data_IF_925026980833
#
_entry.id   IF_925026980833
#
_cell.length_a   1.000
_cell.length_b   1.000
_cell.length_c   1.000
_cell.angle_alpha   90.00
_cell.angle_beta   90.00
_cell.angle_gamma   90.00
#
_symmetry.space_group_name_H-M   'P 1'
#
loop_
_entity.id
_entity.type
_entity.pdbx_description
1 polymer ?
#
# COMPACT_ATOMS: atom_id res chain seq x y z
N UNK A 1 27.43 -26.11 24.64
CA UNK A 1 27.72 -25.98 23.36
C UNK A 1 26.66 -26.63 22.00
N UNK A 2 26.42 -25.97 21.22
CA UNK A 2 25.10 -26.38 20.31
C UNK A 2 23.54 -27.04 20.38
N UNK A 3 23.17 -26.33 19.61
CA UNK A 3 21.49 -27.41 19.48
C UNK A 3 20.39 -26.58 19.21
N UNK A 4 20.08 -25.64 18.48
CA UNK A 4 18.84 -24.93 18.10
C UNK A 4 18.51 -25.04 16.48
N UNK A 5 18.64 -25.59 15.92
CA UNK A 5 18.38 -25.35 14.63
C UNK A 5 16.82 -25.41 14.02
N UNK A 6 16.26 -24.53 13.26
CA UNK A 6 15.18 -24.43 12.60
C UNK A 6 15.19 -26.17 11.73
N UNK A 7 14.00 -26.59 11.38
CA UNK A 7 13.68 -27.62 11.11
C UNK A 7 14.35 -28.09 9.66
N UNK A 8 14.90 -29.23 9.68
CA UNK A 8 15.56 -30.07 8.24
C UNK A 8 14.55 -30.31 7.70
N UNK A 9 14.34 -30.11 6.35
CA UNK A 9 13.36 -31.41 5.41
C UNK A 9 14.85 -32.09 5.05
N UNK A 10 14.42 -33.46 5.34
CA UNK A 10 15.09 -34.85 5.21
C UNK A 10 15.38 -34.59 3.44
N UNK A 11 16.73 -34.53 2.60
CA UNK A 11 16.78 -35.33 1.64
C UNK A 11 16.78 -36.41 1.44
N UNK A 12 16.10 -37.17 0.52
CA UNK A 12 15.91 -38.40 -0.29
C UNK A 12 16.90 -38.32 -1.50
N UNK A 13 18.00 -39.05 -1.60
CA UNK A 13 18.62 -39.16 -2.37
C UNK A 13 18.36 -39.43 -4.03
N UNK A 14 18.60 -38.64 -5.47
CA UNK A 14 18.97 -38.70 -6.24
C UNK A 14 19.95 -38.00 -7.05
N UNK A 15 20.98 -38.12 -7.83
CA UNK A 15 20.81 -39.19 -9.09
C UNK A 15 20.68 -38.54 -10.31
N UNK A 16 21.81 -37.96 -10.96
CA UNK A 16 21.86 -37.01 -12.16
C UNK A 16 20.86 -37.31 -13.32
N UNK A 17 20.14 -36.41 -13.32
CA UNK A 17 19.31 -36.26 -14.87
C UNK A 17 18.76 -34.73 -14.82
N UNK A 18 19.65 -34.49 -16.27
CA UNK A 18 19.61 -33.19 -16.95
C UNK A 18 17.72 -32.92 -17.42
N UNK A 19 17.39 -32.14 -16.20
CA UNK A 19 15.60 -31.64 -17.07
C UNK A 19 15.20 -30.79 -15.83
N UNK A 20 15.20 -29.28 -16.14
CA UNK A 20 13.71 -28.72 -15.21
C UNK A 20 14.41 -27.74 -14.20
N UNK A 21 15.34 -27.10 -13.99
CA UNK A 21 15.73 -25.99 -13.44
C UNK A 21 15.00 -24.51 -13.64
N UNK A 22 13.86 -24.45 -13.12
CA UNK A 22 13.42 -22.86 -12.50
C UNK A 22 14.53 -22.54 -11.49
N UNK A 23 15.20 -21.42 -11.53
CA UNK A 23 15.48 -20.85 -10.73
C UNK A 23 14.75 -20.22 -9.16
N UNK A 24 15.34 -20.58 -8.30
CA UNK A 24 14.47 -20.45 -7.05
C UNK A 24 14.05 -19.00 -6.59
N UNK A 25 12.57 -18.92 -6.53
CA UNK A 25 12.16 -17.58 -6.13
C UNK A 25 12.57 -16.25 -7.34
N UNK A 26 12.94 -16.46 -8.69
CA UNK A 26 12.71 -15.65 -9.91
C UNK A 26 13.42 -14.56 -9.71
N UNK A 27 14.62 -14.56 -9.91
CA UNK A 27 15.79 -13.39 -10.38
C UNK A 27 15.36 -12.04 -10.76
N UNK A 28 15.84 -10.95 -10.51
CA UNK A 28 14.77 -9.82 -10.69
C UNK A 28 15.20 -9.35 -12.31
N UNK A 29 15.75 -10.06 -13.15
CA UNK A 29 15.95 -10.00 -14.19
C UNK A 29 15.34 -10.37 -15.29
N UNK A 30 14.43 -11.88 -15.50
CA UNK A 30 13.91 -12.66 -16.13
C UNK A 30 13.06 -11.90 -17.03
N UNK A 31 13.53 -11.89 -17.98
CA UNK A 31 12.75 -11.40 -19.29
C UNK A 31 11.83 -11.68 -19.41
N UNK A 32 10.88 -13.03 -19.51
CA UNK A 32 9.66 -13.20 -18.86
C UNK A 32 8.82 -12.42 -18.01
N UNK A 33 9.41 -12.43 -16.77
CA UNK A 33 8.27 -11.31 -16.09
C UNK A 33 8.49 -10.18 -16.44
N UNK A 34 9.64 -9.50 -16.75
CA UNK A 34 9.66 -7.94 -17.78
C UNK A 34 8.71 -8.40 -18.33
N UNK A 35 8.43 -9.24 -19.77
CA UNK A 35 7.45 -9.28 -20.29
C UNK A 35 6.02 -9.56 -19.95
N UNK A 36 6.20 -10.21 -19.33
CA UNK A 36 4.44 -9.76 -18.49
C UNK A 36 4.01 -8.81 -17.56
N UNK A 37 4.87 -7.92 -17.04
CA UNK A 37 4.69 -6.64 -16.54
C UNK A 37 4.79 -5.55 -18.09
N UNK A 38 5.73 -5.80 -18.88
CA UNK A 38 6.23 -4.73 -20.00
C UNK A 38 5.32 -3.97 -20.73
N UNK A 39 4.13 -4.07 -20.86
CA UNK A 39 2.92 -3.10 -21.13
C UNK A 39 3.04 -1.80 -20.29
N UNK A 40 3.50 -1.85 -19.11
CA UNK A 40 3.52 -1.10 -17.77
C UNK A 40 4.89 -0.74 -17.01
N UNK A 41 6.01 -1.65 -17.42
CA UNK A 41 7.62 -1.06 -17.15
C UNK A 41 8.79 -1.12 -18.04
N UNK A 42 7.92 -1.17 -19.66
CA UNK A 42 9.39 -1.04 -20.50
C UNK A 42 10.12 0.39 -20.37
N UNK A 43 9.72 1.46 -20.00
CA UNK A 43 10.61 2.71 -19.86
C UNK A 43 11.15 2.79 -18.78
N UNK A 44 11.02 2.21 -17.24
CA UNK A 44 11.21 2.72 -15.97
C UNK A 44 13.05 2.12 -15.39
N UNK A 45 13.20 1.00 -16.20
CA UNK A 45 14.48 0.04 -15.78
C UNK A 45 15.28 0.61 -14.89
N UNK A 46 15.68 2.14 -15.26
CA UNK A 46 16.57 2.37 -14.02
C UNK A 46 16.18 3.65 -12.62
N UNK A 47 14.54 2.98 -12.34
CA UNK A 47 13.83 3.89 -11.34
C UNK A 47 13.28 2.77 -10.29
N UNK A 48 13.15 1.62 -10.83
CA UNK A 48 12.40 0.35 -10.48
C UNK A 48 13.36 -0.38 -9.55
N UNK A 49 14.75 -0.26 -9.16
CA UNK A 49 15.65 -0.72 -8.61
C UNK A 49 15.65 -0.27 -7.08
N UNK A 50 14.68 1.13 -6.83
CA UNK A 50 15.38 2.56 -5.89
C UNK A 50 13.67 2.25 -5.39
N UNK A 51 12.74 1.86 -5.52
CA UNK A 51 11.83 2.42 -5.51
C UNK A 51 10.79 1.08 -4.58
N UNK A 52 9.30 0.80 -5.01
CA UNK A 52 8.70 -0.15 -4.60
C UNK A 52 9.35 -1.81 -4.53
N UNK A 53 9.81 -1.54 -6.09
CA UNK A 53 10.19 -2.96 -6.87
C UNK A 53 11.21 -3.69 -5.82
N UNK A 54 12.19 -2.39 -6.16
CA UNK A 54 13.82 -2.85 -4.75
C UNK A 54 13.19 -3.19 -3.23
N UNK A 55 11.95 -2.49 -2.92
CA UNK A 55 11.45 -2.74 -1.62
C UNK A 55 11.33 -4.59 -1.43
N UNK A 56 10.55 -5.22 -2.55
CA UNK A 56 10.20 -6.50 -2.56
C UNK A 56 10.99 -8.16 -3.44
N UNK A 57 11.45 -6.99 -4.04
CA UNK A 57 12.27 -8.14 -4.85
C UNK A 57 13.62 -8.88 -4.02
N UNK A 58 13.67 -10.36 -4.13
CA UNK A 58 13.31 -11.14 -5.22
C UNK A 58 12.47 -11.42 -4.89
N UNK A 59 11.42 -11.31 -3.89
CA UNK A 59 9.70 -11.97 -3.91
C UNK A 59 8.68 -11.37 -4.50
N UNK A 60 9.28 -11.86 -5.14
CA UNK A 60 8.52 -11.15 -6.61
C UNK A 60 6.66 -11.49 -6.73
N UNK A 61 6.07 -12.83 -5.99
CA UNK A 61 4.99 -13.27 -5.97
C UNK A 61 4.50 -11.96 -4.69
N UNK A 62 5.04 -11.52 -4.50
CA UNK A 62 4.50 -10.66 -3.10
C UNK A 62 4.69 -9.12 -3.96
N UNK A 63 5.45 -8.88 -4.54
CA UNK A 63 5.74 -7.66 -5.72
C UNK A 63 4.10 -7.73 -6.73
N UNK A 64 4.10 -8.80 -7.17
CA UNK A 64 2.64 -8.98 -8.04
C UNK A 64 1.07 -9.20 -6.88
N UNK A 65 1.25 -9.67 -6.25
CA UNK A 65 0.16 -9.36 -4.82
C UNK A 65 -0.25 -7.76 -4.53
N UNK A 66 1.25 -6.71 -4.17
CA UNK A 66 0.98 -5.73 -3.68
C UNK A 66 0.83 -4.76 -5.25
N UNK A 67 1.46 -4.76 -6.39
CA UNK A 67 1.33 -3.79 -7.55
C UNK A 67 -0.29 -4.30 -7.93
N UNK A 68 -0.88 -5.48 -8.06
CA UNK A 68 -2.40 -6.03 -8.08
C UNK A 68 -3.09 -4.95 -7.09
N UNK A 69 -3.31 -5.10 -5.84
CA UNK A 69 -4.01 -4.01 -5.49
C UNK A 69 -3.57 -2.49 -5.53
N UNK A 70 -2.22 -2.03 -5.61
CA UNK A 70 -2.16 -0.46 -6.07
C UNK A 70 -2.90 -0.72 -7.55
N UNK A 71 -2.55 -1.25 -8.34
CA UNK A 71 -3.45 -1.30 -9.49
C UNK A 71 -4.54 -1.07 -9.83
N UNK A 72 -5.47 -2.17 -9.38
CA UNK A 72 -7.18 -1.98 -9.40
C UNK A 72 -7.57 -0.82 -7.91
N UNK A 73 -6.96 -0.55 -7.21
CA UNK A 73 -7.69 0.15 -5.77
C UNK A 73 -7.44 2.07 -6.24
N UNK A 74 -5.80 2.09 -6.95
CA UNK A 74 -5.21 3.34 -7.00
C UNK A 74 -4.91 4.00 -8.41
N UNK A 75 -4.70 2.95 -9.39
CA UNK A 75 -4.37 2.89 -10.69
C UNK A 75 -5.39 3.40 -11.53
N UNK A 76 -6.35 2.16 -11.63
CA UNK A 76 -7.80 2.72 -12.88
C UNK A 76 -8.09 3.49 -12.28
N UNK A 77 -9.24 4.40 -12.91
CA UNK A 77 -9.77 5.58 -12.90
C UNK A 77 -11.35 4.01 -12.44
N UNK A 78 -12.16 4.61 -11.05
CA UNK A 78 -13.65 3.80 -11.06
C UNK A 78 -14.49 5.03 -10.52
N UNK A 79 -15.13 5.35 -9.63
CA UNK A 79 -15.65 5.89 -8.61
C UNK A 79 -14.91 6.82 -8.36
N UNK A 80 -13.62 6.98 -7.55
CA UNK A 80 -13.34 7.97 -7.72
C UNK A 80 -11.48 7.85 -9.11
N UNK A 81 -11.97 9.22 -9.74
CA UNK A 81 -10.36 9.65 -10.92
C UNK A 81 -9.15 8.62 -9.86
N UNK A 82 -8.06 8.33 -10.32
CA UNK A 82 -6.58 8.26 -9.97
C UNK A 82 -6.08 9.57 -9.19
N UNK A 83 -6.23 10.90 -9.97
CA UNK A 83 -5.98 11.62 -8.86
C UNK A 83 -6.33 12.17 -7.16
N UNK A 84 -7.46 11.68 -6.93
CA UNK A 84 -8.50 11.75 -5.52
C UNK A 84 -7.23 10.54 -4.73
N UNK A 85 -7.63 9.69 -5.56
CA UNK A 85 -6.78 8.27 -4.82
C UNK A 85 -5.22 8.41 -4.44
N UNK A 86 -4.86 8.63 -5.65
CA UNK A 86 -3.17 9.25 -5.61
C UNK A 86 -2.93 10.49 -4.35
N UNK A 87 -4.00 11.81 -4.40
CA UNK A 87 -3.43 12.55 -2.97
C UNK A 87 -3.89 11.91 -1.96
N UNK A 88 -5.10 10.73 -1.46
CA UNK A 88 -4.86 10.31 -0.35
C UNK A 88 -4.20 9.33 -0.06
N UNK A 89 -3.47 8.87 -0.70
CA UNK A 89 -2.39 8.08 -0.76
C UNK A 89 -1.06 8.44 -0.15
N UNK A 90 -1.10 10.05 -0.98
CA UNK A 90 0.26 10.92 -0.07
C UNK A 90 -0.53 11.31 1.36
N UNK A 91 -1.56 11.84 1.42
CA UNK A 91 -2.02 12.36 2.69
C UNK A 91 -1.76 11.02 3.74
N UNK A 92 -1.69 9.65 3.56
CA UNK A 92 -1.53 8.51 4.37
C UNK A 92 -0.31 8.76 4.46
N UNK A 93 0.44 8.86 3.57
CA UNK A 93 2.22 8.25 3.18
C UNK A 93 2.60 9.29 4.23
N UNK A 94 2.32 10.67 4.34
CA UNK A 94 2.49 11.98 4.96
C UNK A 94 2.18 11.21 6.68
N UNK A 95 1.15 11.12 7.21
CA UNK A 95 0.81 10.84 8.20
C UNK A 95 1.75 9.60 8.41
N UNK A 96 2.06 8.85 7.77
CA UNK A 96 2.36 7.17 7.78
C UNK A 96 4.21 7.78 8.56
N UNK A 97 4.71 8.68 8.27
CA UNK A 97 6.02 8.87 8.24
C UNK A 97 6.63 8.79 6.94
N UNK A 98 6.21 8.48 5.86
CA UNK A 98 6.86 8.08 4.77
C UNK A 98 6.90 8.68 4.01
N UNK A 99 8.16 9.55 3.45
CA UNK A 99 8.07 10.46 2.91
C UNK A 99 8.60 10.61 1.48
N UNK A 100 9.46 9.24 1.60
CA UNK A 100 9.39 8.81 -0.54
C UNK A 100 8.06 8.50 -0.86
N UNK A 101 7.45 7.82 -0.26
CA UNK A 101 5.79 7.39 -0.87
C UNK A 101 4.89 8.64 -1.08
N UNK A 102 5.25 9.45 -0.09
CA UNK A 102 3.98 10.75 0.04
C UNK A 102 4.77 11.67 -0.98
N UNK A 103 5.42 11.98 -1.41
CA UNK A 103 6.67 12.75 -2.68
C UNK A 103 5.44 11.91 -3.63
N UNK A 104 6.31 10.42 -4.05
CA UNK A 104 5.79 10.09 -5.02
C UNK A 104 4.29 9.53 -5.39
N UNK A 105 3.15 9.76 -4.71
CA UNK A 105 2.41 9.94 -4.37
C UNK A 105 1.53 11.16 -5.40
N UNK A 106 2.23 12.21 -4.25
CA UNK A 106 1.81 13.79 -4.79
C UNK A 106 2.51 13.75 -6.27
N UNK A 107 3.05 13.08 -6.79
CA UNK A 107 4.12 13.76 -7.97
C UNK A 107 2.84 12.72 -8.73
N UNK A 108 2.18 11.53 -8.98
CA UNK A 108 1.35 11.13 -9.68
C UNK A 108 0.02 11.70 -9.58
N UNK A 109 -0.51 12.21 -8.14
CA UNK A 109 -1.92 13.04 -8.85
C UNK A 109 -1.81 14.13 -9.73
N UNK A 110 -0.07 14.50 -9.50
CA UNK A 110 -0.52 15.50 -10.46
C UNK A 110 0.29 15.51 -11.74
N UNK A 111 0.42 14.34 -12.26
CA UNK A 111 0.49 13.28 -13.57
C UNK A 111 -0.83 13.10 -13.88
N UNK A 112 -1.32 12.88 -12.66
CA UNK A 112 -3.29 12.59 -13.68
C UNK A 112 -4.22 13.89 -13.40
N UNK A 113 -3.68 14.88 -14.28
CA UNK A 113 -4.41 16.01 -14.09
C UNK A 113 -5.19 17.00 -13.42
N UNK A 114 -4.69 16.47 -12.45
CA UNK A 114 -5.41 17.64 -11.19
C UNK A 114 -4.05 18.67 -10.74
N UNK A 115 -4.14 20.04 -11.12
CA UNK A 115 -3.24 20.92 -11.12
C UNK A 115 -3.07 21.30 -9.26
N UNK A 116 -3.53 20.66 -8.64
CA UNK A 116 -3.08 21.15 -7.38
C UNK A 116 -2.01 21.40 -7.17
N UNK A 117 -1.39 22.72 -6.46
CA UNK A 117 0.09 22.97 -6.79
C UNK A 117 0.22 22.37 -5.79
N UNK A 118 1.53 22.03 -5.97
CA UNK A 118 2.70 20.90 -5.16
C UNK A 118 2.48 21.57 -3.95
N UNK A 119 2.63 22.78 -3.38
CA UNK A 119 1.96 23.37 -2.30
C UNK A 119 1.19 22.70 -1.01
N UNK A 120 0.14 22.23 -1.58
CA UNK A 120 -1.20 21.54 -1.20
C UNK A 120 -0.60 19.77 -0.99
N UNK A 121 -0.02 19.25 -1.27
CA UNK A 121 0.72 18.27 -0.80
C UNK A 121 1.83 18.66 0.31
N UNK A 122 2.49 19.23 0.23
CA UNK A 122 3.47 19.89 1.48
C UNK A 122 2.79 20.37 2.61
N UNK A 123 1.75 20.82 2.17
CA UNK A 123 0.94 20.78 3.55
C UNK A 123 0.12 19.88 4.18
N UNK A 124 -0.19 19.49 3.08
CA UNK A 124 -0.53 17.63 3.76
C UNK A 124 0.13 16.89 4.63
N UNK A 125 1.93 17.28 4.28
CA UNK A 125 2.70 16.60 5.18
C UNK A 125 3.15 16.71 6.26
N UNK A 126 2.47 18.49 6.89
CA UNK A 126 3.09 19.03 8.04
C UNK A 126 2.17 20.35 8.32
N UNK A 127 1.20 20.87 7.99
CA UNK A 127 0.90 21.87 8.65
C UNK A 127 -0.70 22.07 8.23
N UNK A 128 -1.67 22.63 9.34
CA UNK A 128 -3.19 22.96 9.28
C UNK A 128 -3.71 22.72 7.64
N UNK A 129 -4.34 21.38 7.37
CA UNK A 129 -5.32 20.91 6.24
C UNK A 129 -6.60 21.77 6.36
N UNK A 130 -6.93 23.11 6.62
CA UNK A 130 -7.92 23.49 6.27
C UNK A 130 -8.18 24.74 5.34
N UNK A 131 -8.71 24.61 4.80
CA UNK A 131 -9.03 25.80 3.23
C UNK A 131 -8.04 25.55 1.80
N UNK A 132 -7.17 24.46 1.44
CA UNK A 132 -6.56 24.76 0.33
C UNK A 132 -7.08 24.29 -1.18
N UNK A 133 -8.18 23.34 -0.90
CA UNK A 133 -8.42 22.81 -1.58
C UNK A 133 -9.85 23.26 -2.78
N UNK A 134 -11.18 24.28 -1.95
CA UNK A 134 -12.47 24.55 -2.35
C UNK A 134 -13.29 23.51 -2.27
N UNK A 135 -12.75 22.35 -1.93
CA UNK A 135 -13.63 21.23 -2.43
C UNK A 135 -13.42 20.68 -0.52
N UNK A 136 -15.05 20.81 -0.29
CA UNK A 136 -15.16 20.29 1.21
C UNK A 136 -15.23 18.61 1.36
N UNK A 137 -15.78 18.45 0.14
CA UNK A 137 -15.81 16.71 -0.07
C UNK A 137 -14.75 16.03 0.29
N UNK A 138 -13.27 16.39 -0.98
CA UNK A 138 -12.02 15.60 -0.78
C UNK A 138 -11.33 16.08 1.03
N UNK A 139 -11.69 17.69 1.04
CA UNK A 139 -11.26 18.09 2.31
C UNK A 139 -11.42 16.68 3.65
N UNK A 140 -12.52 16.10 3.73
CA UNK A 140 -13.52 15.08 4.61
C UNK A 140 -13.02 13.84 4.23
N UNK A 141 -12.18 13.35 2.86
CA UNK A 141 -11.87 12.13 2.74
C UNK A 141 -10.37 12.51 3.29
N UNK A 142 -9.87 13.82 3.42
CA UNK A 142 -7.85 13.90 3.68
C UNK A 142 -8.18 13.59 5.27
N UNK A 143 -9.33 14.26 6.02
CA UNK A 143 -9.62 14.58 7.25
C UNK A 143 -9.60 12.80 7.93
N UNK A 144 -10.58 12.15 6.77
CA UNK A 144 -10.60 10.32 7.36
C UNK A 144 -9.60 9.83 6.96
N UNK A 145 -8.60 9.89 6.06
CA UNK A 145 -7.78 9.23 5.50
C UNK A 145 -6.39 9.21 6.75
N UNK A 146 -6.09 10.68 6.94
CA UNK A 146 -5.45 10.97 7.82
C UNK A 146 -5.41 10.07 9.51
N UNK A 147 -6.42 10.09 9.80
CA UNK A 147 -6.73 9.50 11.08
C UNK A 147 -7.02 8.35 11.38
N UNK A 148 -6.28 7.19 10.12
CA UNK A 148 -6.38 5.53 10.05
C UNK A 148 -5.40 5.38 11.36
N UNK A 149 -4.51 6.02 12.15
CA UNK A 149 -3.98 5.65 13.58
C UNK A 149 -4.82 5.74 14.66
N UNK A 150 -5.94 6.11 14.52
CA UNK A 150 -6.45 7.29 15.56
C UNK A 150 -8.37 6.11 15.71
N UNK A 151 -8.09 4.70 15.79
CA UNK A 151 -9.52 4.33 15.51
C UNK A 151 -11.15 4.48 16.00
N UNK A 152 -10.85 5.18 17.42
CA UNK A 152 -11.57 6.01 18.05
C UNK A 152 -12.33 7.25 17.83
N UNK A 153 -11.24 7.88 16.84
CA UNK A 153 -11.05 9.60 16.00
C UNK A 153 -12.95 9.64 15.93
N UNK A 154 -13.37 10.86 15.69
CA UNK A 154 -14.68 10.92 15.04
C UNK A 154 -14.68 11.05 13.48
N UNK A 155 -13.70 11.30 13.13
CA UNK A 155 -13.21 10.88 11.24
C UNK A 155 -13.21 9.45 11.03
N UNK A 156 -12.64 8.53 12.35
CA UNK A 156 -13.43 7.62 11.96
C UNK A 156 -14.01 6.83 12.41
N UNK A 157 -14.66 6.93 13.31
CA UNK A 157 -16.06 6.97 13.75
C UNK A 157 -17.33 7.06 12.77
N UNK A 158 -17.41 8.50 12.37
CA UNK A 158 -18.19 8.75 11.23
C UNK A 158 -17.53 9.05 10.00
N UNK A 159 -17.28 8.38 9.34
CA UNK A 159 -16.40 8.69 8.24
C UNK A 159 -17.31 9.16 7.55
N UNK A 160 -16.91 9.91 6.09
CA UNK A 160 -17.55 10.96 5.03
C UNK A 160 -18.67 10.24 4.39
N UNK A 161 -19.88 10.86 4.06
CA UNK A 161 -20.82 9.78 3.11
C UNK A 161 -20.06 9.36 2.05
N UNK A 162 -20.27 7.71 1.88
CA UNK A 162 -19.32 6.53 1.29
C UNK A 162 -20.71 5.85 1.02
N UNK A 163 -20.91 5.59 0.02
CA UNK A 163 -21.40 4.09 -0.07
C UNK A 163 -20.69 3.19 0.03
N UNK A 164 -20.81 1.93 0.90
CA UNK A 164 -19.84 0.73 0.68
C UNK A 164 -19.02 0.57 -0.52
N UNK A 165 -19.91 0.67 -1.86
CA UNK A 165 -19.18 -0.36 -2.87
C UNK A 165 -18.21 1.45 -3.32
N UNK A 166 -18.66 2.29 -2.60
CA UNK A 166 -17.43 3.44 -3.50
C UNK A 166 -16.45 3.46 -2.28
N UNK A 167 -16.84 2.83 -0.86
CA UNK A 167 -15.49 3.14 0.01
C UNK A 167 -14.33 2.03 -0.70
N UNK A 168 -14.93 1.17 -1.32
CA UNK A 168 -13.65 -0.27 -1.82
C UNK A 168 -12.62 0.82 -2.14
N UNK A 169 -12.69 1.56 -3.12
CA UNK A 169 -11.09 1.95 -3.73
C UNK A 169 -10.49 2.87 -2.91
N UNK A 170 -11.11 3.43 -1.92
CA UNK A 170 -10.09 4.18 -0.88
C UNK A 170 -9.66 3.40 0.16
N UNK A 171 -10.49 2.70 0.63
CA UNK A 171 -9.92 1.39 1.67
C UNK A 171 -8.30 0.81 1.05
N UNK A 172 -9.19 0.26 -0.39
CA UNK A 172 -8.14 -0.57 -0.91
C UNK A 172 -6.46 0.40 -1.04
N UNK A 173 -6.71 1.49 -1.18
CA UNK A 173 -5.33 2.47 -1.48
C UNK A 173 -4.82 2.82 -0.57
N UNK A 174 -5.91 3.07 0.86
CA UNK A 174 -5.46 3.25 2.23
C UNK A 174 -4.34 2.09 2.52
N UNK A 175 -4.65 0.46 2.36
CA UNK A 175 -4.39 -0.50 2.75
C UNK A 175 -2.59 -0.73 1.76
N UNK A 176 -3.04 -0.75 0.80
CA UNK A 176 -1.89 -0.87 0.03
C UNK A 176 -0.82 0.12 0.08
N UNK A 177 -1.18 1.22 0.58
CA UNK A 177 -0.22 2.43 1.00
C UNK A 177 0.55 2.02 2.47
N UNK A 178 -0.27 1.44 3.49
CA UNK A 178 0.07 1.49 4.82
C UNK A 178 0.92 0.20 4.69
N UNK A 179 1.00 -0.81 3.96
CA UNK A 179 1.79 -1.96 3.45
C UNK A 179 3.00 -1.42 2.70
N UNK A 180 2.82 -0.91 1.85
CA UNK A 180 4.09 -0.17 1.08
C UNK A 180 4.94 0.53 1.66
N UNK A 181 4.24 1.60 2.22
CA UNK A 181 5.11 2.58 3.58
C UNK A 181 5.99 1.69 4.50
N UNK A 182 6.10 0.63 5.00
CA UNK A 182 6.64 -0.11 5.87
C UNK A 182 7.63 -0.61 5.15
N UNK A 183 7.67 -1.59 4.13
CA UNK A 183 8.55 -1.89 3.24
C UNK A 183 9.20 -0.68 2.74
N UNK A 184 8.87 -0.10 1.88
CA UNK A 184 9.86 1.48 1.50
C UNK A 184 10.51 2.26 3.07
N UNK A 185 9.78 1.95 3.97
CA UNK A 185 10.87 2.67 5.63
C UNK A 185 12.45 1.65 5.74
N UNK A 186 11.70 0.02 5.15
CA UNK A 186 12.55 -0.83 5.22
C UNK A 186 14.25 -0.97 4.39
N UNK A 187 13.40 -0.78 3.03
CA UNK A 187 14.78 -0.99 2.00
C UNK A 187 14.80 -0.37 1.15
N UNK A 188 14.37 1.08 0.87
CA UNK A 188 14.47 2.26 0.06
C UNK A 188 15.20 3.31 0.68
N UNK A 189 14.33 3.70 1.92
CA UNK A 189 14.44 4.59 3.28
C UNK A 189 13.73 5.69 3.37
N UNK A 190 13.88 6.37 4.16
CA UNK A 190 12.63 7.52 4.88
C UNK A 190 12.85 9.33 4.09
N UNK A 191 14.00 9.71 3.41
CA UNK A 191 13.89 10.47 2.45
C UNK A 191 12.83 10.35 1.15
N UNK A 192 12.68 12.00 0.23
CA UNK A 192 11.92 11.89 -0.65
C UNK A 192 12.31 11.00 -2.03
N UNK A 193 13.51 11.45 -2.13
CA UNK A 193 14.80 10.37 -2.99
C UNK A 193 15.68 9.46 -2.26
N UNK A 194 15.37 8.77 -2.73
CA UNK A 194 15.69 6.71 -1.89
C UNK A 194 17.37 7.41 -1.71
N UNK A 195 17.81 6.23 -1.03
CA UNK A 195 19.20 6.48 -0.54
C UNK A 195 20.28 5.92 -1.29
N UNK A 196 19.66 5.07 -2.43
CA UNK A 196 20.07 4.45 -3.19
C UNK A 196 20.40 5.23 -4.73
N UNK A 197 19.55 6.20 -4.45
CA UNK A 197 20.22 7.18 -5.90
C UNK A 197 21.21 8.05 -5.84
N UNK A 198 21.64 8.68 -6.48
CA UNK A 198 23.19 9.22 -6.79
C UNK A 198 23.29 10.75 -5.90
N UNK A 199 24.30 10.63 -5.28
CA UNK A 199 24.81 11.55 -4.36
C UNK A 199 24.19 12.73 -4.45
N UNK A 200 24.49 13.63 -5.84
CA UNK A 200 24.03 15.07 -6.14
C UNK A 200 22.48 14.98 -5.81
N UNK A 201 21.79 14.19 -6.95
CA UNK A 201 20.61 14.34 -6.42
C UNK A 201 20.30 13.81 -4.89
N UNK A 202 20.48 13.22 -3.84
CA UNK A 202 20.28 13.01 -2.62
C UNK A 202 20.31 14.37 -1.85
N UNK A 203 21.37 15.11 -2.08
CA UNK A 203 21.59 16.76 -1.74
C UNK A 203 20.09 17.67 -1.67
N UNK A 204 19.35 17.16 -3.17
CA UNK A 204 18.31 17.87 -3.38
C UNK A 204 17.22 17.91 -2.06
N UNK A 205 17.14 16.53 -1.03
CA UNK A 205 15.85 15.90 0.14
C UNK A 205 16.48 17.84 0.61
N UNK A 206 17.87 18.15 0.94
CA UNK A 206 17.49 19.41 1.62
C UNK A 206 17.51 20.50 1.27
N UNK A 207 16.83 20.71 0.04
CA UNK A 207 16.68 21.51 -1.40
C UNK A 207 15.19 21.64 -1.30
N UNK A 208 13.95 22.08 -0.77
CA UNK A 208 12.49 21.51 -0.70
C UNK A 208 12.47 22.31 -2.01
N UNK A 209 12.68 23.22 -2.33
CA UNK A 209 12.58 24.31 -3.92
C UNK A 209 13.28 23.57 -4.81
N UNK A 210 14.55 23.00 -4.37
CA UNK A 210 15.15 22.30 -6.14
C UNK A 210 14.20 21.14 -5.85
N UNK A 211 13.57 20.38 -5.01
CA UNK A 211 13.35 19.26 -4.98
C UNK A 211 12.04 19.45 -5.95
N UNK A 212 11.30 20.29 -5.61
CA UNK A 212 9.55 20.86 -6.18
C UNK A 212 9.57 20.56 -7.60
N UNK A 213 10.66 21.59 -7.96
CA UNK A 213 11.20 22.35 -9.54
C UNK A 213 12.06 20.90 -10.22
N UNK A 214 12.59 19.68 -9.44
CA UNK A 214 12.26 18.56 -10.52
C UNK A 214 11.18 17.84 -10.16
N UNK A 215 10.71 17.83 -9.19
CA UNK A 215 8.92 16.69 -9.28
C UNK A 215 8.27 17.43 -10.23
N UNK A 216 8.20 18.49 -10.48
CA UNK A 216 7.29 19.70 -11.69
C UNK A 216 7.95 18.64 -12.99
N UNK A 217 9.40 18.82 -13.27
CA UNK A 217 9.71 18.43 -14.59
C UNK A 217 9.52 16.28 -14.62
N UNK A 218 9.87 15.60 -13.36
CA UNK A 218 9.15 14.34 -13.37
C UNK A 218 7.59 13.92 -13.86
N UNK A 219 6.98 14.86 -13.36
CA UNK A 219 5.30 14.89 -13.49
C UNK A 219 5.52 14.87 -14.67
N UNK A 220 6.04 15.99 -15.90
CA UNK A 220 5.58 15.48 -17.21
C UNK A 220 6.13 14.68 -17.88
N UNK A 221 7.01 14.00 -17.51
CA UNK A 221 7.43 12.80 -18.30
C UNK A 221 6.82 11.58 -17.66
N UNK A 222 6.26 11.43 -15.93
CA UNK A 222 5.05 10.72 -15.93
C UNK A 222 3.76 10.38 -16.62
N UNK A 223 3.49 11.78 -17.25
CA UNK A 223 1.95 11.64 -17.58
C UNK A 223 1.35 10.74 -18.64
N UNK A 224 2.12 9.83 -19.04
CA UNK A 224 1.97 8.92 -20.38
C UNK A 224 0.43 8.09 -20.17
N UNK A 225 1.10 6.61 -19.38
CA UNK A 225 0.19 5.63 -19.01
C UNK A 225 -0.88 5.38 -18.53
N UNK A 226 -1.31 6.42 -17.69
CA UNK A 226 -3.04 5.93 -17.55
C UNK A 226 -4.13 5.78 -18.37
N UNK A 227 -4.21 6.18 -19.31
CA UNK A 227 -5.24 6.15 -20.50
C UNK A 227 -5.89 4.63 -20.68
N UNK A 228 -4.67 3.63 -20.75
CA UNK A 228 -4.95 2.86 -21.71
C UNK A 228 -4.97 1.59 -20.86
N UNK A 229 -5.31 1.66 -19.12
CA UNK A 229 -5.60 0.56 -18.02
C UNK A 229 -7.01 0.19 -18.14
N UNK A 230 -6.66 -0.74 -18.02
CA UNK A 230 -8.04 -1.71 -17.95
C UNK A 230 -8.57 -2.48 -16.76
N UNK A 231 -9.78 -2.68 -16.37
CA UNK A 231 -10.19 -3.80 -15.65
C UNK A 231 -9.63 -4.70 -15.31
N UNK A 232 -10.00 -5.43 -14.63
CA UNK A 232 -9.16 -7.15 -14.89
C UNK A 232 -8.38 -7.69 -15.04
N UNK A 233 -6.96 -6.71 -15.64
CA UNK A 233 -6.09 -7.11 -16.82
C UNK A 233 -4.73 -8.37 -15.34
N UNK A 234 -5.36 -7.75 -13.95
CA UNK A 234 -4.19 -8.53 -13.15
C UNK A 234 -4.51 -10.19 -13.40
N UNK A 235 -5.65 -10.36 -13.56
CA UNK A 235 -6.18 -11.67 -14.09
C UNK A 235 -5.34 -12.65 -15.49
N UNK A 236 -5.08 -11.78 -16.38
CA UNK A 236 -4.29 -11.99 -17.24
C UNK A 236 -2.59 -12.36 -16.50
N UNK A 237 -2.19 -11.70 -15.97
CA UNK A 237 -0.65 -11.59 -15.34
C UNK A 237 -0.67 -13.40 -14.35
N UNK A 238 -1.81 -12.75 -13.17
CA UNK A 238 -1.83 -14.10 -12.66
C UNK A 238 -1.56 -15.59 -13.39
N UNK A 239 -2.70 -15.10 -14.15
CA UNK A 239 -2.34 -16.70 -15.15
C UNK A 239 -1.28 -17.38 -15.93
N UNK A 240 -0.52 -15.98 -15.86
CA UNK A 240 0.54 -16.32 -17.00
C UNK A 240 1.81 -16.56 -15.59
N UNK A 241 1.51 -16.00 -14.37
CA UNK A 241 2.39 -16.34 -13.53
C UNK A 241 3.28 -17.55 -13.51
N UNK A 242 4.49 -18.32 -13.19
CA UNK A 242 5.00 -19.69 -13.07
C UNK A 242 4.34 -20.61 -12.02
N UNK A 243 4.06 -19.93 -11.00
CA UNK A 243 2.91 -20.36 -10.12
C UNK A 243 1.88 -20.13 -10.50
N UNK A 244 0.85 -20.00 -11.45
CA UNK A 244 -0.51 -19.38 -11.70
C UNK A 244 -1.36 -19.91 -10.18
N UNK A 245 -2.46 -18.34 -10.29
CA UNK A 245 -3.11 -18.08 -9.10
C UNK A 245 -4.22 -17.90 -9.60
N UNK A 246 -5.67 -18.53 -9.15
CA UNK A 246 -6.86 -18.42 -9.06
C UNK A 246 -7.99 -18.31 -7.88
N UNK A 247 -8.08 -16.89 -8.06
CA UNK A 247 -8.88 -16.13 -6.94
C UNK A 247 -10.07 -16.63 -6.32
N UNK A 248 -10.96 -17.64 -7.25
CA UNK A 248 -12.33 -18.21 -6.85
C UNK A 248 -12.19 -19.20 -5.52
N UNK A 249 -11.26 -19.95 -5.12
CA UNK A 249 -10.98 -21.01 -4.01
C UNK A 249 -10.94 -20.39 -3.41
N UNK A 250 -9.77 -18.58 -3.06
CA UNK A 250 -9.76 -18.20 -1.50
C UNK A 250 -11.01 -17.55 -1.15
N UNK A 251 -11.10 -18.18 0.00
CA UNK A 251 -12.11 -17.22 0.92
C UNK A 251 -11.51 -15.64 2.10
N UNK A 252 -11.89 -14.77 1.53
CA UNK A 252 -11.30 -13.92 2.41
C UNK A 252 -11.41 -13.67 4.14
N UNK A 253 -10.77 -13.26 4.65
CA UNK A 253 -10.90 -13.18 6.31
C UNK A 253 -12.09 -12.07 6.08
N UNK A 254 -13.02 -11.74 7.62
CA UNK A 254 -14.01 -11.11 7.86
C UNK A 254 -13.76 -9.60 7.27
N UNK A 255 -12.39 -9.07 8.04
CA UNK A 255 -11.24 -7.99 8.06
C UNK A 255 -11.01 -7.41 6.52
N UNK A 256 -11.32 -8.65 5.46
CA UNK A 256 -11.40 -8.03 4.25
C UNK A 256 -12.24 -8.04 3.44
N UNK A 257 -13.55 -8.41 3.55
CA UNK A 257 -15.08 -8.67 3.41
C UNK A 257 -15.78 -7.67 2.71
N UNK A 258 -15.11 -6.37 3.48
CA UNK A 258 -15.42 -5.15 2.99
C UNK A 258 -14.82 -4.24 1.20
N UNK A 259 -14.35 -5.37 0.82
CA UNK A 259 -13.88 -5.65 -0.79
C UNK A 259 -14.67 -6.38 -1.76
N UNK A 260 -15.92 -7.24 -1.07
CA UNK A 260 -16.99 -7.60 -1.82
C UNK A 260 -17.28 -6.95 -2.43
N UNK A 261 -17.70 -5.79 -2.60
CA UNK A 261 -18.25 -4.78 -3.64
C UNK A 261 -17.83 -4.29 -5.27
N UNK A 262 -16.20 -4.86 -4.82
CA UNK A 262 -15.48 -4.61 -6.06
C UNK A 262 -14.77 -6.31 -6.35
N UNK A 263 -15.19 -6.72 -7.43
CA UNK A 263 -14.53 -8.33 -7.95
C UNK A 263 -12.91 -8.33 -8.29
N UNK A 264 -12.65 -7.08 -8.93
CA UNK A 264 -10.89 -6.98 -9.14
C UNK A 264 -10.09 -6.83 -7.70
N UNK A 265 -10.70 -5.96 -7.06
CA UNK A 265 -10.03 -5.38 -5.90
C UNK A 265 -10.34 -6.67 -4.54
N UNK A 266 -11.13 -7.36 -4.99
CA UNK A 266 -11.05 -8.56 -3.97
C UNK A 266 -10.50 -9.94 -4.13
N UNK A 267 -9.77 -9.93 -5.61
CA UNK A 267 -9.28 -11.00 -6.29
C UNK A 267 -7.86 -10.39 -6.01
N UNK A 268 -7.56 -9.10 -6.16
CA UNK A 268 -5.94 -8.57 -5.71
C UNK A 268 -5.63 -9.14 -4.13
N UNK A 269 -7.06 -8.83 -3.45
CA UNK A 269 -6.49 -9.35 -1.80
C UNK A 269 -6.50 -10.75 -1.79
N UNK A 270 -7.32 -11.40 -2.53
CA UNK A 270 -7.41 -12.83 -2.06
C UNK A 270 -6.14 -13.34 -2.67
N UNK A 271 -5.53 -12.63 -3.52
CA UNK A 271 -4.19 -13.25 -4.18
C UNK A 271 -2.81 -12.90 -3.07
N UNK A 272 -3.25 -11.49 -2.32
CA UNK A 272 -2.54 -10.98 -1.19
C UNK A 272 -2.59 -12.38 0.29
N UNK A 273 -3.76 -12.54 0.24
CA UNK A 273 -4.37 -12.94 1.54
C UNK A 273 -3.39 -14.19 1.67
N UNK A 274 -3.57 -15.17 0.37
CA UNK A 274 -2.97 -16.50 0.15
C UNK A 274 -1.86 -16.72 0.27
N UNK A 275 -0.72 -15.94 -0.37
CA UNK A 275 0.64 -15.49 -0.23
C UNK A 275 1.05 -15.12 0.85
N UNK A 276 0.14 -14.11 1.41
CA UNK A 276 0.96 -14.36 3.15
C UNK A 276 0.80 -15.12 3.76
N UNK A 277 -0.59 -15.71 4.18
CA UNK A 277 -0.64 -16.99 4.49
C UNK A 277 0.56 -18.38 4.08
N UNK A 278 1.33 -18.14 2.88
CA UNK A 278 2.32 -19.16 2.77
C UNK A 278 3.48 -18.29 3.40
N UNK A 279 3.80 -17.47 3.15
CA UNK A 279 4.60 -16.78 4.00
C UNK A 279 4.24 -17.26 5.68
N UNK A 280 3.27 -16.98 6.47
CA UNK A 280 3.10 -17.12 7.91
C UNK A 280 3.62 -18.79 7.85
N UNK A 281 3.51 -19.81 7.53
CA UNK A 281 3.38 -21.29 7.39
C UNK A 281 4.61 -21.42 6.98
N UNK A 282 5.01 -20.93 6.18
CA UNK A 282 6.09 -21.43 5.86
C UNK A 282 7.66 -20.80 6.72
N UNK A 283 7.83 -19.47 6.94
CA UNK A 283 8.64 -18.81 7.26
C UNK A 283 8.66 -18.37 8.84
N UNK A 284 7.50 -18.51 8.92
CA UNK A 284 7.15 -17.82 10.60
C UNK A 284 6.43 -18.79 11.92
N UNK A 285 7.58 -19.11 12.92
CA UNK A 285 6.78 -20.12 14.19
C UNK A 285 5.78 -19.52 14.33
N UNK A 286 4.56 -20.49 14.57
CA UNK A 286 3.33 -20.15 15.01
C UNK A 286 2.84 -19.45 16.13
N UNK A 287 4.09 -19.95 17.09
CA UNK A 287 4.10 -18.99 18.58
C UNK A 287 4.53 -17.25 18.05
N UNK A 288 5.52 -17.51 17.51
CA UNK A 288 5.79 -15.79 17.14
C UNK A 288 4.57 -15.19 16.10
N UNK A 289 3.55 -15.62 15.60
CA UNK A 289 2.92 -15.21 14.40
C UNK A 289 1.35 -15.32 15.34
N UNK A 290 1.10 -15.96 16.54
CA UNK A 290 0.07 -15.33 17.59
C UNK A 290 0.43 -14.39 18.52
N UNK A 291 1.80 -14.65 18.73
CA UNK A 291 1.59 -13.40 19.54
C UNK A 291 1.87 -12.08 18.88
N UNK A 292 1.99 -11.81 17.94
CA UNK A 292 2.00 -10.62 16.45
C UNK A 292 0.57 -10.88 16.74
N UNK A 293 -0.15 -11.37 16.77
CA UNK A 293 -1.65 -11.26 15.80
C UNK A 293 -2.45 -10.92 17.12
N UNK A 294 -2.15 -11.51 18.03
CA UNK A 294 -3.01 -11.17 19.40
C UNK A 294 -2.38 -9.56 20.16
N UNK A 295 -0.96 -9.31 20.08
CA UNK A 295 -1.00 -8.44 20.31
C UNK A 295 -1.76 -6.93 19.62
N UNK A 296 -1.69 -7.52 18.11
CA UNK A 296 -2.15 -6.25 16.63
C UNK A 296 -3.38 -6.13 17.22
N UNK A 297 -4.15 -7.13 18.20
CA UNK A 297 -5.78 -7.20 18.09
C UNK A 297 -5.63 -6.20 19.31
N UNK A 298 -4.38 -6.09 20.22
CA UNK A 298 -4.85 -4.90 21.45
C UNK A 298 -4.48 -3.70 21.40
N UNK A 299 -3.73 -3.73 20.41
CA UNK A 299 -2.92 -2.36 19.56
C UNK A 299 -3.96 -1.28 19.08
N UNK A 300 -3.88 -0.29 19.74
CA UNK A 300 -4.88 1.14 19.76
C UNK A 300 -4.59 2.03 18.27
N UNK A 301 -3.18 1.50 17.47
CA UNK A 301 -3.08 2.60 16.31
C UNK A 301 -1.76 3.22 16.57
N UNK A 302 -1.57 3.48 17.84
CA UNK A 302 -0.44 4.80 18.15
C UNK A 302 1.12 3.97 18.03
N UNK A 303 1.85 4.95 17.60
CA UNK A 303 3.18 4.21 17.25
C UNK A 303 3.39 4.17 18.48
N UNK A 304 4.66 2.95 19.10
CA UNK A 304 4.93 3.02 20.27
C UNK A 304 6.04 3.78 20.78
N UNK A 305 6.63 4.15 21.68
CA UNK A 305 7.37 5.19 21.88
C UNK A 305 8.44 4.37 21.68
N UNK A 306 10.04 5.03 21.08
CA UNK A 306 11.05 4.54 20.96
C UNK A 306 12.30 4.31 22.16
N UNK A 307 11.85 4.99 23.44
CA UNK A 307 12.42 5.13 24.45
C UNK A 307 11.96 4.24 25.16
N UNK A 308 10.62 3.13 24.97
CA UNK A 308 10.12 2.24 25.93
C UNK A 308 10.84 0.64 25.16
N UNK A 309 10.76 -0.15 26.20
CA UNK A 309 11.17 -1.54 25.24
C UNK A 309 9.75 -2.44 25.16
N UNK A 310 9.03 -1.46 24.25
CA UNK A 310 7.22 -2.10 23.49
C UNK A 310 7.30 -2.97 23.19
N UNK A 311 8.90 -3.54 22.57
CA UNK A 311 8.42 -4.79 22.01
C UNK A 311 9.02 -6.42 22.82
N UNK A 312 8.93 -5.72 23.88
CA UNK A 312 9.26 -7.12 24.65
C UNK A 312 7.83 -7.92 25.44
N UNK A 313 6.59 -7.14 25.42
CA UNK A 313 5.17 -7.11 25.28
C UNK A 313 4.98 -8.76 23.79
N UNK A 314 5.88 -9.09 23.30
CA UNK A 314 5.57 -9.97 22.08
C UNK A 314 6.77 -11.02 23.15
N UNK A 315 7.35 -11.15 24.06
CA UNK A 315 8.01 -12.37 24.52
C UNK A 315 7.19 -13.34 25.33
N UNK A 316 6.05 -13.53 24.73
CA UNK A 316 4.95 -14.46 25.15
C UNK A 316 5.95 -15.54 26.07
N UNK A 317 5.58 -16.72 27.34
CA UNK A 317 6.06 -17.90 27.76
C UNK A 317 6.47 -18.92 26.14
N UNK A 318 5.50 -18.74 25.36
CA UNK A 318 5.58 -19.61 24.28
C UNK A 318 6.32 -18.95 23.19
N UNK A 319 6.65 -18.17 23.10
CA UNK A 319 7.69 -17.50 22.13
C UNK A 319 9.16 -17.73 22.78
N UNK A 320 9.38 -17.53 24.28
CA UNK A 320 10.80 -17.53 25.46
C UNK A 320 10.86 -19.25 25.30
N UNK A 321 9.76 -19.94 25.25
CA UNK A 321 10.21 -21.26 25.23
C UNK A 321 10.60 -21.64 23.64
N UNK A 322 10.27 -20.94 23.14
CA UNK A 322 11.04 -21.58 21.36
C UNK A 322 12.13 -21.00 21.00
N UNK A 323 12.99 -20.44 22.32
CA UNK A 323 14.29 -20.16 21.73
C UNK A 323 14.80 -18.42 21.32
N UNK A 324 15.58 -18.13 21.84
CA UNK A 324 16.17 -16.35 21.29
C UNK A 324 15.72 -16.27 20.13
N UNK A 325 16.30 -17.32 18.88
CA UNK A 325 15.60 -16.79 17.50
C UNK A 325 13.79 -16.72 17.38
N UNK A 326 13.02 -17.04 18.20
CA UNK A 326 11.86 -16.82 18.45
C UNK A 326 11.22 -15.53 18.93
N UNK A 327 12.12 -15.17 20.28
CA UNK A 327 12.64 -14.03 20.79
C UNK A 327 12.32 -12.61 19.62
N UNK A 328 13.57 -13.03 18.82
CA UNK A 328 14.71 -12.06 17.77
C UNK A 328 13.27 -11.40 17.17
N UNK A 329 13.10 -12.53 16.44
CA UNK A 329 11.89 -12.76 15.12
C UNK A 329 10.59 -12.16 15.51
N UNK A 330 9.98 -12.32 16.77
CA UNK A 330 9.07 -11.70 17.13
C UNK A 330 9.03 -10.19 17.90
N UNK A 331 10.00 -9.65 18.20
CA UNK A 331 10.08 -8.62 18.23
C UNK A 331 10.46 -7.78 17.06
N UNK A 332 11.60 -8.56 15.90
CA UNK A 332 11.38 -8.13 14.71
C UNK A 332 10.64 -8.15 13.75
N UNK A 333 9.20 -8.87 13.43
CA UNK A 333 8.00 -8.63 12.84
C UNK A 333 7.02 -7.81 14.03
N UNK A 334 7.27 -7.40 14.98
CA UNK A 334 6.77 -6.02 15.57
C UNK A 334 7.27 -4.54 15.06
N UNK A 335 8.11 -4.98 15.29
CA UNK A 335 8.69 -3.17 14.93
C UNK A 335 8.65 -3.32 13.46
N UNK A 336 9.53 -4.04 12.54
CA UNK A 336 9.24 -4.16 10.77
C UNK A 336 7.34 -3.58 10.43
N UNK A 337 6.40 -4.51 11.22
CA UNK A 337 4.95 -4.26 10.97
C UNK A 337 5.03 -2.80 11.45
N UNK A 338 5.10 -2.35 12.36
CA UNK A 338 4.03 -1.29 13.33
C UNK A 338 5.10 0.07 13.26
N UNK A 339 6.38 0.03 13.46
CA UNK A 339 7.23 1.21 13.64
C UNK A 339 8.55 0.77 12.45
N UNK A 340 8.42 0.64 11.71
CA UNK A 340 9.50 0.04 10.61
C UNK A 340 10.61 1.35 10.67
N UNK A 341 10.49 2.76 11.21
CA UNK A 341 11.22 3.43 11.22
C UNK A 341 12.15 4.03 12.43
N UNK A 342 11.80 2.99 13.62
CA UNK A 342 12.33 2.59 14.57
C UNK A 342 13.15 1.16 14.57
N UNK A 343 13.41 0.71 13.34
CA UNK A 343 14.75 -0.40 12.98
C UNK A 343 15.61 -0.30 13.44
N UNK A 344 16.03 -0.62 14.16
CA UNK A 344 17.71 -0.86 15.20
C UNK A 344 18.75 -0.74 14.08
N UNK A 345 19.12 0.11 13.93
CA UNK A 345 20.87 0.14 12.93
C UNK A 345 21.46 -1.44 12.73
N UNK A 346 21.57 -2.08 11.67
CA UNK A 346 22.12 -3.48 11.74
C UNK A 346 20.78 -4.36 11.73
N UNK A 347 19.49 -4.00 12.13
CA UNK A 347 18.52 -5.04 12.89
C UNK A 347 18.11 -5.99 11.21
N UNK A 348 18.34 -5.63 10.28
CA UNK A 348 18.20 -5.73 8.77
C UNK A 348 19.08 -7.14 8.78
N UNK A 349 20.38 -6.51 8.81
CA UNK A 349 21.65 -7.61 9.04
C UNK A 349 21.76 -8.49 9.88
N UNK A 350 21.27 -8.19 10.96
CA UNK A 350 21.19 -9.07 12.47
C UNK A 350 20.50 -10.46 11.59
N UNK A 351 19.03 -9.80 11.30
CA UNK A 351 18.14 -11.10 10.51
C UNK A 351 18.77 -11.75 9.26
N UNK A 352 19.80 -11.02 8.97
CA UNK A 352 20.14 -11.86 7.48
C UNK A 352 21.57 -13.15 8.26
N UNK A 353 22.09 -12.56 9.10
CA UNK A 353 23.01 -13.42 10.35
C UNK A 353 22.32 -14.60 10.90
N UNK A 354 21.27 -14.50 11.27
CA UNK A 354 20.67 -15.47 12.27
C UNK A 354 19.59 -16.11 11.19
N UNK A 355 19.24 -15.97 9.93
CA UNK A 355 18.29 -17.15 9.48
C UNK A 355 19.28 -17.95 8.55
N UNK A 356 18.94 -18.87 8.99
CA UNK A 356 19.53 -20.15 8.55
C UNK A 356 18.99 -21.01 7.56
N UNK A 357 18.27 -20.53 6.49
CA UNK A 357 17.86 -21.10 5.20
C UNK A 357 18.82 -20.29 4.22
N UNK A 358 18.73 -21.34 2.56
CA UNK A 358 19.51 -20.87 1.70
C UNK A 358 19.55 -19.24 1.26
N UNK A 359 18.33 -18.55 1.29
CA UNK A 359 17.92 -17.56 0.70
C UNK A 359 17.39 -16.58 1.99
N UNK A 360 18.56 -15.59 2.46
CA UNK A 360 18.13 -14.62 3.59
C UNK A 360 17.20 -13.69 3.48
N UNK A 361 17.57 -13.08 1.58
CA UNK A 361 16.77 -11.74 1.22
C UNK A 361 15.71 -11.98 1.08
N UNK A 362 15.32 -13.10 0.36
CA UNK A 362 13.96 -13.47 -0.10
C UNK A 362 13.02 -13.59 1.75
N UNK A 363 13.66 -14.51 2.16
CA UNK A 363 13.12 -14.54 3.88
C UNK A 363 13.00 -13.33 4.29
N UNK A 364 13.55 -12.34 4.35
CA UNK A 364 13.39 -10.70 4.90
C UNK A 364 12.46 -10.46 4.59
N UNK A 365 12.21 -10.19 3.26
CA UNK A 365 11.61 -9.37 2.54
C UNK A 365 9.98 -10.20 2.64
N UNK A 366 10.32 -11.53 2.49
CA UNK A 366 8.69 -11.99 3.37
C UNK A 366 7.96 -11.98 4.33
N UNK A 367 8.90 -11.91 5.66
CA UNK A 367 8.75 -12.11 6.83
C UNK A 367 8.40 -10.43 6.86
N UNK A 368 8.88 -9.31 6.46
CA UNK A 368 8.35 -8.01 7.00
C UNK A 368 7.21 -7.55 6.16
N UNK A 369 6.84 -8.22 4.55
CA UNK A 369 5.64 -7.99 3.73
C UNK A 369 4.49 -8.06 4.81
N UNK A 370 4.53 -9.99 5.50
CA UNK A 370 3.67 -10.38 6.24
C UNK A 370 3.45 -9.53 7.09
N UNK A 371 4.16 -8.87 7.88
CA UNK A 371 4.38 -8.10 9.40
C UNK A 371 3.44 -6.63 8.78
N UNK A 372 4.07 -6.04 7.88
CA UNK A 372 3.64 -5.20 7.21
C UNK A 372 2.19 -5.12 7.03
N UNK A 373 1.72 -6.11 6.15
CA UNK A 373 0.75 -6.65 5.91
C UNK A 373 -0.75 -7.08 7.24
N UNK A 374 -0.19 -7.43 8.27
CA UNK A 374 -0.86 -7.56 8.79
C UNK A 374 -1.42 -6.43 10.07
N UNK A 375 -0.15 -5.41 9.91
CA UNK A 375 -0.46 -4.59 10.34
C UNK A 375 -1.85 -3.04 9.44
N UNK A 376 -1.51 -3.43 8.31
CA UNK A 376 -2.42 -2.58 7.16
C UNK A 376 -3.51 -2.85 7.26
N UNK A 377 -3.78 -4.85 7.61
CA UNK A 377 -5.75 -4.81 7.96
C UNK A 377 -5.99 -4.39 8.83
N UNK A 378 -5.39 -4.55 9.82
CA UNK A 378 -5.88 -4.36 11.76
C UNK A 378 -6.41 -2.78 11.11
N UNK A 379 -5.81 -1.69 10.52
CA UNK A 379 -5.87 -0.40 10.76
C UNK A 379 -7.04 -0.38 9.53
N UNK A 380 -7.50 -0.65 8.82
CA UNK A 380 -8.20 -1.03 7.65
C UNK A 380 -9.21 -1.23 7.77
N UNK A 381 -9.31 -2.29 8.51
CA UNK A 381 -10.50 -2.94 9.61
C UNK A 381 -11.51 -1.98 10.38
N UNK A 382 -10.17 -0.87 11.04
CA UNK A 382 -11.31 -0.10 11.78
C UNK A 382 -12.01 0.91 11.17
N UNK A 383 -11.01 1.30 9.84
CA UNK A 383 -12.28 2.58 9.16
C UNK A 383 -13.29 1.88 8.09
N UNK A 384 -12.69 0.46 7.96
CA UNK A 384 -14.20 -0.11 7.51
C UNK A 384 -15.85 -0.56 8.02
N UNK A 385 -14.98 -0.94 9.29
CA UNK A 385 -16.33 -1.05 10.48
C UNK A 385 -17.43 -0.42 10.45
N UNK A 386 -17.11 0.90 10.21
CA UNK A 386 -18.47 1.60 10.46
C UNK A 386 -19.16 2.30 9.04
N UNK A 387 -18.03 2.18 8.11
CA UNK A 387 -19.53 2.03 6.95
C UNK A 387 -19.99 0.64 6.57
N UNK A 388 -19.55 -0.72 6.81
CA UNK A 388 -20.19 -1.99 7.16
C UNK A 388 -22.05 -1.71 8.37
N UNK A 389 -22.00 -0.62 9.11
CA UNK A 389 -23.31 -0.81 9.80
C UNK A 389 -24.25 0.01 8.95
N UNK A 390 -24.96 -0.40 8.24
CA UNK A 390 -26.00 0.38 8.02
C UNK A 390 -26.32 1.74 8.67
N UNK A 391 -26.53 2.68 8.05
CA UNK A 391 -27.10 3.84 9.19
C UNK A 391 -28.76 3.55 9.58
N UNK A 392 -28.37 2.92 10.78
CA UNK A 392 -29.47 2.95 11.61
C UNK A 392 -29.44 4.30 12.39
N UNK A 393 -30.47 5.02 11.84
CA UNK A 393 -31.39 5.92 11.92
C UNK A 393 -30.68 7.48 12.71
N UNK A 394 -29.67 7.83 11.74
CA UNK A 394 -30.09 9.29 11.96
C UNK A 394 -30.46 10.52 11.52
N UNK A 395 -32.06 10.39 12.89
CA UNK A 395 -32.77 12.05 12.65
C UNK A 395 -33.66 12.41 11.60
N UNK A 396 -34.56 12.14 12.09
CA UNK A 396 -35.95 12.50 11.01
C UNK A 396 -35.79 13.66 10.02
N UNK A 397 -35.46 13.90 9.08
CA UNK A 397 -35.90 14.96 8.55
C UNK A 397 -37.20 14.22 7.47
N UNK A 398 -38.32 15.10 7.38
CA UNK A 398 -39.57 14.78 7.07
C UNK A 398 -39.49 14.36 5.54
N UNK A 399 -40.00 12.97 5.34
CA UNK A 399 -40.29 12.45 4.02
C UNK A 399 -41.81 13.20 4.21
N UNK A 400 -42.14 14.42 3.60
CA UNK A 400 -42.79 14.92 3.04
C UNK A 400 -42.91 14.69 1.35
N UNK A 401 -43.68 13.93 0.69
CA UNK A 401 -44.04 13.52 -0.28
C UNK A 401 -43.78 14.34 -1.20
N UNK A 402 -43.20 14.63 -2.37
CA UNK A 402 -43.24 15.01 -3.40
C UNK A 402 -42.94 14.33 -4.93
N UNK A 403 -43.40 13.99 -5.97
CA UNK A 403 -43.24 13.15 -6.62
C UNK A 403 -41.95 13.68 -7.77
N UNK A 404 -40.65 12.66 -8.34
CA UNK A 404 -39.81 13.04 -9.13
C UNK A 404 -40.66 13.54 -10.58
N UNK A 405 -41.07 14.35 -10.84
CA UNK A 405 -41.06 14.72 -12.85
C UNK A 405 -40.03 14.11 -13.66
N UNK A 406 -39.87 13.24 -14.27
CA UNK A 406 -39.27 12.45 -15.16
C UNK A 406 -38.22 13.57 -15.95
N UNK A 407 -37.19 13.36 -16.31
CA UNK A 407 -35.72 13.93 -16.57
C UNK A 407 -36.54 14.70 -18.04
N UNK A 408 -36.12 16.22 -18.56
CA UNK A 408 -36.27 16.64 -19.47
C UNK A 408 -35.47 16.56 -20.56
N UNK A 409 -35.58 15.88 -21.36
CA UNK A 409 -34.72 16.16 -22.90
C UNK A 409 -34.30 17.42 -23.25
N UNK A 410 -32.98 17.38 -23.12
CA UNK A 410 -33.14 18.72 -23.92
C UNK A 410 -32.22 18.73 -25.34
N UNK A 411 -32.55 18.23 -26.24
CA UNK A 411 -32.53 18.88 -27.80
C UNK A 411 -33.39 19.61 -28.64
N UNK A 412 -32.83 20.39 -28.86
CA UNK A 412 -33.68 21.17 -30.03
C UNK A 412 -33.66 22.83 -29.25
N UNK A 413 -32.61 23.54 -29.81
CA UNK A 413 -32.75 25.21 -30.35
C UNK A 413 -31.91 25.46 -30.58
N UNK A 414 -31.04 25.68 -31.76
CA UNK A 414 -30.42 26.20 -33.16
C UNK A 414 -31.00 27.76 -32.75
N UNK A 415 -30.06 29.03 -32.40
CA UNK A 415 -30.73 30.04 -33.04
C UNK A 415 -30.14 31.20 -32.32
N UNK A 416 -29.11 31.44 -32.96
CA UNK A 416 -28.81 33.16 -33.36
C UNK A 416 -28.41 34.19 -32.09
N UNK A 417 -27.38 34.82 -31.90
CA UNK A 417 -27.06 36.06 -31.32
C UNK A 417 -25.64 35.41 -31.20
N UNK A 418 -24.74 36.71 -32.03
CA UNK A 418 -23.65 36.80 -31.74
C UNK A 418 -23.29 38.13 -30.65
N UNK A 419 -22.20 37.93 -29.93
CA UNK A 419 -21.52 39.05 -28.83
C UNK A 419 -20.31 38.55 -28.33
N UNK A 420 -19.06 39.30 -29.49
CA UNK A 420 -17.68 39.03 -29.14
C UNK A 420 -17.02 39.34 -27.41
N UNK A 421 -16.98 38.55 -26.94
CA UNK A 421 -15.94 38.82 -25.49
C UNK A 421 -15.01 38.77 -26.16
N UNK A 422 -13.72 39.96 -25.43
CA UNK A 422 -13.06 40.68 -26.12
C UNK A 422 -11.46 39.33 -24.93
N UNK A 423 -10.14 39.48 -25.88
CA UNK A 423 -9.13 38.60 -25.08
C UNK A 423 -8.35 40.02 -25.07
N UNK A 424 -8.53 40.32 -23.24
CA UNK A 424 -7.46 41.06 -22.99
C UNK A 424 -7.59 40.91 -21.41
N UNK A 425 -7.49 40.11 -20.63
CA UNK A 425 -7.41 40.11 -19.25
C UNK A 425 -6.77 38.89 -19.14
N UNK A 426 -5.64 38.67 -18.84
CA UNK A 426 -4.60 37.98 -18.15
C UNK A 426 -2.73 37.30 -18.22
N UNK A 427 -2.23 38.36 -18.01
CA UNK A 427 -0.98 38.27 -17.67
C UNK A 427 -0.40 37.95 -16.39
#
# INVERSE_FOLDING_TARGET
AAGGCLPRPRSEAAGGGAGGGVPRAYAPSSDALLAIFSDEYAETKAWSSWGPDGAHLPAFSLWACWYGIYRESTVLAGVYERSTKEIIASTVSAANNCNFCGNGHALCARASGKAWSLRSSLVAANEEAVNVTGDDRLASFLAWARSFRFPHSPAVQSPPLLLPRDAVELLGTILQVLYKNAMVKLFVGMHPLPDAAPAALRALNKQPRMLAALNRLLALAFMKDAKSARPGRMAEVWSALPTPFHPAGVILPDDLRWSAPNGDIADALRFMHAEQERVRTALIPTCVSHAFVGWLNAWGGAVPDARDDWAAALETEAVVAAGPDAVFLARFVAVAGVAAEQMPAGGLTEFRARWAGDDPELALKSVCSWASWMTARRVVAWMAAPLAAEPTAAVGVHRAGSELPAPVSLSAARGMGGHAVDAGELL
#
